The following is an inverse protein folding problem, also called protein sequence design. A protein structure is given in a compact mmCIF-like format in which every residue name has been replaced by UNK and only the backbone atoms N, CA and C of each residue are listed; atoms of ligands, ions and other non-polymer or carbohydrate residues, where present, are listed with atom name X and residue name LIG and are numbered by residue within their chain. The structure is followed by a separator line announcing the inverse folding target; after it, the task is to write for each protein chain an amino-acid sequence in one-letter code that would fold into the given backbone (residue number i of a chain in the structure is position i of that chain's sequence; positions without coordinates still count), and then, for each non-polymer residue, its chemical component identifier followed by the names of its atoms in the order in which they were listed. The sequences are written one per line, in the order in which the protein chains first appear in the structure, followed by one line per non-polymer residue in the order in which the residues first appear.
data_IF_726095755964
#
_entry.id   IF_726095755964
#
_cell.length_a   1.000
_cell.length_b   1.000
_cell.length_c   1.000
_cell.angle_alpha   90.00
_cell.angle_beta   90.00
_cell.angle_gamma   90.00
#
_symmetry.space_group_name_H-M   'P 1'
#
loop_
_entity.id
_entity.type
_entity.pdbx_description
1 polymer ?
#
# COMPACT_ATOMS: atom_id res chain seq x y z
N UNK A 1 13.52 18.76 31.08
CA UNK A 1 13.26 19.03 29.78
C UNK A 1 11.98 18.51 29.23
N UNK A 2 11.34 19.21 28.40
CA UNK A 2 9.74 19.13 27.93
C UNK A 2 10.31 18.47 26.50
N UNK A 3 9.41 16.83 26.07
CA UNK A 3 9.36 16.44 24.89
C UNK A 3 8.78 17.26 24.13
N UNK A 4 9.19 17.92 23.50
CA UNK A 4 8.89 19.06 22.55
C UNK A 4 8.51 18.22 21.55
N UNK A 5 7.55 17.98 20.80
CA UNK A 5 7.06 17.48 19.77
C UNK A 5 7.82 16.33 18.77
N UNK A 6 7.22 15.36 18.86
CA UNK A 6 7.92 13.86 18.50
C UNK A 6 7.36 13.42 17.05
N UNK A 7 6.44 14.50 16.73
CA UNK A 7 5.81 14.60 15.23
C UNK A 7 6.89 15.21 14.21
N UNK A 8 7.43 14.76 13.17
CA UNK A 8 7.95 14.88 12.28
C UNK A 8 7.88 16.14 11.66
N UNK A 9 6.50 16.60 11.37
CA UNK A 9 5.72 18.30 11.07
C UNK A 9 5.66 18.95 12.44
N UNK A 10 5.40 18.83 13.57
CA UNK A 10 5.82 19.50 14.50
C UNK A 10 6.58 20.97 14.50
N UNK A 11 7.40 21.19 13.89
CA UNK A 11 8.40 22.33 13.90
C UNK A 11 8.24 23.60 14.32
N UNK A 12 6.63 23.94 14.08
CA UNK A 12 5.73 25.30 13.76
C UNK A 12 5.11 25.70 15.22
N UNK A 13 5.21 24.69 16.14
CA UNK A 13 4.09 24.41 17.63
C UNK A 13 4.71 24.20 18.30
N UNK A 14 4.59 25.40 19.38
CA UNK A 14 4.93 25.77 20.66
C UNK A 14 4.33 24.58 21.84
N UNK A 15 3.19 23.93 21.32
CA UNK A 15 2.54 22.77 22.20
C UNK A 15 2.48 21.64 21.81
N UNK A 16 2.72 20.43 22.72
CA UNK A 16 2.14 19.30 22.01
C UNK A 16 0.94 19.19 21.51
N UNK A 17 0.31 18.31 20.79
CA UNK A 17 -1.55 17.98 20.46
C UNK A 17 -1.38 17.09 22.00
N UNK A 18 -3.17 17.50 22.24
CA UNK A 18 -3.60 16.84 23.27
C UNK A 18 -3.75 15.33 23.05
N UNK A 19 -3.48 14.14 24.36
CA UNK A 19 -3.01 12.64 23.65
C UNK A 19 -4.46 12.24 23.43
N UNK A 20 -5.96 12.94 24.12
CA UNK A 20 -7.39 12.41 23.72
C UNK A 20 -7.50 12.52 21.57
N UNK A 21 -6.73 13.83 21.48
CA UNK A 21 -6.65 14.43 19.90
C UNK A 21 -6.09 12.91 19.13
N UNK A 22 -4.57 13.22 19.92
CA UNK A 22 -3.64 12.04 18.84
C UNK A 22 -4.02 10.62 18.79
N UNK A 23 -4.86 10.32 19.36
CA UNK A 23 -5.70 9.08 19.53
C UNK A 23 -6.95 9.13 18.57
N UNK A 24 -7.24 10.33 18.53
CA UNK A 24 -8.79 10.09 17.73
C UNK A 24 -8.22 10.42 16.51
N UNK A 25 -6.85 10.90 15.96
CA UNK A 25 -6.33 10.90 14.77
C UNK A 25 -5.78 9.75 14.35
N UNK A 26 -5.25 9.09 15.17
CA UNK A 26 -4.34 7.90 15.01
C UNK A 26 -4.85 6.29 13.97
N UNK A 27 -4.51 6.43 13.15
CA UNK A 27 -4.73 5.75 12.18
C UNK A 27 -4.09 4.16 12.33
N UNK A 28 -3.08 4.12 12.72
CA UNK A 28 -2.41 2.68 13.03
C UNK A 28 -2.51 1.78 13.24
N UNK A 29 -3.61 1.84 14.37
CA UNK A 29 -4.58 0.93 14.89
C UNK A 29 -5.23 -0.26 13.73
N UNK A 30 -5.46 0.33 12.39
CA UNK A 30 -6.01 -0.30 10.88
C UNK A 30 -5.18 -0.13 9.60
N UNK A 31 -4.54 0.72 9.62
CA UNK A 31 -3.83 0.94 8.38
C UNK A 31 -2.02 0.32 8.52
N UNK A 32 -2.07 0.00 10.00
CA UNK A 32 -0.71 -0.97 10.11
C UNK A 32 -0.45 -1.97 8.98
N UNK A 33 -1.33 -2.66 8.47
CA UNK A 33 -1.77 -3.96 7.46
C UNK A 33 -1.32 -3.43 6.05
N UNK A 34 -0.90 -2.31 5.89
CA UNK A 34 -0.70 -1.72 4.97
C UNK A 34 0.79 -1.59 4.81
N UNK A 35 1.89 -2.26 5.82
CA UNK A 35 3.20 -1.87 6.29
C UNK A 35 4.20 -2.40 4.38
N UNK A 36 3.50 -3.52 3.98
CA UNK A 36 4.17 -3.87 3.03
C UNK A 36 4.25 -3.33 1.50
N UNK A 37 2.94 -2.56 1.69
CA UNK A 37 3.34 -1.82 0.55
C UNK A 37 3.47 -0.65 0.46
N UNK A 38 3.37 0.26 1.56
CA UNK A 38 4.42 1.42 1.70
C UNK A 38 5.82 0.85 2.16
N UNK A 39 6.17 0.22 2.78
CA UNK A 39 7.46 0.26 2.53
C UNK A 39 7.85 -0.75 1.06
N UNK A 40 6.93 -1.02 0.34
CA UNK A 40 7.48 -1.42 -1.06
C UNK A 40 7.01 -0.27 -1.88
N UNK A 41 6.32 0.39 -1.84
CA UNK A 41 6.28 1.75 -2.31
C UNK A 41 7.48 3.09 -2.42
N UNK A 42 7.78 3.03 -0.70
CA UNK A 42 8.84 3.75 -0.78
C UNK A 42 10.39 3.31 -1.28
N UNK A 43 10.45 1.98 -0.88
CA UNK A 43 11.86 1.29 -2.07
C UNK A 43 11.71 1.66 -3.53
N UNK A 44 10.77 2.07 -3.98
CA UNK A 44 10.66 2.18 -5.58
C UNK A 44 10.67 3.35 -5.68
N UNK A 45 10.55 4.92 -4.50
CA UNK A 45 10.32 5.81 -4.46
C UNK A 45 11.75 6.53 -4.43
N UNK A 46 12.28 5.79 -3.13
CA UNK A 46 13.74 6.00 -3.17
C UNK A 46 14.87 5.38 -4.24
N UNK A 47 14.52 4.55 -5.22
CA UNK A 47 15.08 4.29 -6.34
C UNK A 47 15.05 5.35 -7.30
N UNK A 48 13.65 5.77 -7.59
CA UNK A 48 13.51 6.54 -8.39
C UNK A 48 14.36 8.10 -8.24
N UNK A 49 14.24 8.46 -7.05
CA UNK A 49 15.29 9.51 -6.09
C UNK A 49 16.19 9.53 -6.98
N UNK A 50 16.91 8.95 -6.48
CA UNK A 50 18.35 8.17 -6.83
C UNK A 50 18.66 8.30 -8.46
N UNK A 51 17.88 7.75 -9.30
CA UNK A 51 17.60 8.10 -10.91
C UNK A 51 17.42 8.91 -11.57
N UNK A 52 17.23 10.03 -10.77
CA UNK A 52 16.83 11.51 -10.95
C UNK A 52 17.73 11.98 -10.52
N UNK A 53 19.10 11.93 -9.55
CA UNK A 53 19.70 12.46 -9.46
C UNK A 53 19.26 13.67 -8.12
N UNK A 54 18.38 13.22 -7.65
CA UNK A 54 17.48 13.65 -6.27
C UNK A 54 18.32 13.99 -4.92
N UNK A 55 18.38 12.22 -4.52
CA UNK A 55 19.28 12.17 -3.57
C UNK A 55 20.65 11.19 -4.09
N UNK A 56 21.60 11.13 -3.34
CA UNK A 56 22.59 9.92 -3.93
C UNK A 56 22.40 8.26 -3.74
N UNK A 57 23.30 7.63 -4.57
CA UNK A 57 22.75 6.78 -4.73
C UNK A 57 23.41 5.99 -3.50
N UNK A 58 24.18 6.57 -2.29
CA UNK A 58 24.73 5.62 -1.41
C UNK A 58 23.78 5.84 -0.39
N UNK A 59 22.91 7.29 -0.56
CA UNK A 59 21.56 7.14 0.42
C UNK A 59 20.25 6.57 0.05
N UNK A 60 20.26 6.26 -1.84
CA UNK A 60 19.07 5.16 -2.00
C UNK A 60 19.52 3.51 -1.44
N UNK A 61 20.71 3.48 -1.58
CA UNK A 61 21.09 2.18 -1.12
C UNK A 61 20.61 2.04 0.86
N UNK A 62 21.45 2.81 1.68
CA UNK A 62 21.38 2.49 2.83
C UNK A 62 19.52 3.16 3.27
N UNK A 63 18.88 3.81 2.48
CA UNK A 63 17.12 3.81 2.53
C UNK A 63 16.54 2.31 2.42
N UNK A 64 16.88 1.69 1.34
CA UNK A 64 16.23 0.48 0.64
C UNK A 64 16.72 -0.88 1.91
N UNK A 65 18.02 -0.52 2.13
CA UNK A 65 18.50 -1.42 3.23
C UNK A 65 18.02 -1.24 4.39
N UNK A 66 17.83 -0.52 5.07
CA UNK A 66 16.87 0.04 6.08
C UNK A 66 15.51 -0.60 6.12
N UNK A 67 14.63 -0.09 4.61
CA UNK A 67 13.49 -0.36 4.72
C UNK A 67 13.11 -1.67 4.86
N UNK A 68 14.40 -2.76 4.09
CA UNK A 68 14.15 -4.11 4.48
C UNK A 68 14.78 -4.77 5.78
N UNK A 69 14.84 -4.22 6.20
CA UNK A 69 15.36 -4.70 7.68
C UNK A 69 13.91 -4.08 8.61
N UNK A 70 13.07 -3.00 8.29
CA UNK A 70 12.10 -2.58 9.35
C UNK A 70 11.01 -3.65 8.73
N UNK A 71 10.65 -4.39 7.66
CA UNK A 71 9.95 -5.30 6.86
C UNK A 71 10.34 -6.79 7.43
N UNK A 72 11.48 -7.03 7.75
CA UNK A 72 11.98 -7.98 8.67
C UNK A 72 11.17 -8.57 10.00
N UNK A 73 11.53 -7.16 10.76
CA UNK A 73 11.20 -6.75 11.91
C UNK A 73 9.65 -7.06 11.86
N UNK A 74 8.82 -6.54 11.14
CA UNK A 74 7.69 -6.31 11.76
C UNK A 74 7.16 -7.79 10.73
N UNK A 75 7.53 -8.70 10.19
CA UNK A 75 7.34 -10.00 9.75
C UNK A 75 7.55 -10.83 10.66
N UNK A 76 8.95 -10.37 11.66
CA UNK A 76 8.93 -11.11 12.70
C UNK A 76 8.23 -10.75 13.86
N UNK A 77 7.21 -9.85 13.98
CA UNK A 77 6.80 -10.01 15.42
C UNK A 77 7.41 -8.74 16.08
N UNK A 78 9.00 -8.37 16.01
CA UNK A 78 9.30 -7.81 16.49
C UNK A 78 9.55 -5.97 16.84
N UNK A 79 8.55 -5.65 15.38
CA UNK A 79 8.19 -3.88 15.56
C UNK A 79 7.56 -3.49 16.42
N UNK A 80 7.59 -2.75 16.76
CA UNK A 80 6.56 -1.66 18.29
C UNK A 80 5.99 -0.86 17.31
N UNK A 81 4.57 -0.43 16.64
CA UNK A 81 3.60 0.20 16.32
C UNK A 81 3.41 1.68 17.03
N UNK A 82 3.54 2.58 17.00
CA UNK A 82 3.17 3.64 18.25
C UNK A 82 2.16 4.38 17.58
N UNK A 83 0.93 4.79 18.61
CA UNK A 83 -0.24 5.42 18.34
C UNK A 83 0.29 6.94 18.32
N UNK A 84 1.50 7.46 19.21
CA UNK A 84 1.83 8.79 18.92
C UNK A 84 2.45 9.42 17.37
N UNK A 85 2.46 8.62 16.54
CA UNK A 85 3.19 8.56 15.51
C UNK A 85 1.90 8.46 14.36
N UNK A 86 0.83 8.24 14.31
CA UNK A 86 -0.04 8.72 14.13
C UNK A 86 -0.81 7.21 12.79
N UNK A 87 -0.07 7.12 12.40
CA UNK A 87 -0.01 5.97 10.76
C UNK A 87 1.35 5.78 10.45
N UNK A 88 1.16 4.13 9.76
CA UNK A 88 1.61 2.61 9.13
C UNK A 88 3.66 3.93 8.61
N UNK A 89 3.12 5.18 7.77
CA UNK A 89 3.86 5.71 6.84
C UNK A 89 5.08 6.40 8.34
N UNK A 90 4.47 6.93 9.27
CA UNK A 90 4.96 7.75 10.32
C UNK A 90 6.31 6.93 11.33
N UNK A 91 5.26 5.82 11.53
CA UNK A 91 6.15 4.67 11.90
C UNK A 91 7.36 4.28 11.28
N UNK A 92 7.25 3.75 10.19
CA UNK A 92 8.42 3.18 8.96
C UNK A 92 9.50 4.23 8.83
N UNK A 93 8.74 5.78 8.66
CA UNK A 93 9.58 6.89 8.17
C UNK A 93 10.43 6.97 9.58
N UNK A 94 9.85 6.69 11.21
CA UNK A 94 10.74 7.57 12.17
C UNK A 94 11.75 5.85 12.55
N UNK A 95 11.51 5.29 12.46
CA UNK A 95 12.32 4.06 12.49
C UNK A 95 13.38 3.85 11.61
N UNK A 96 12.70 4.45 10.19
CA UNK A 96 14.00 4.33 9.29
C UNK A 96 15.04 5.62 9.42
N UNK A 97 14.39 6.66 10.27
CA UNK A 97 15.56 7.73 10.25
C UNK A 97 16.43 7.63 11.54
N UNK A 98 15.57 7.03 12.73
CA UNK A 98 16.30 5.96 13.79
C UNK A 98 17.33 5.14 13.57
N UNK A 99 17.50 4.58 12.73
CA UNK A 99 18.56 3.31 12.28
C UNK A 99 19.42 4.13 11.00
N UNK A 100 19.32 4.79 9.97
CA UNK A 100 20.11 5.21 9.42
C UNK A 100 20.19 6.67 8.98
N UNK A 101 19.67 7.68 10.53
CA UNK A 101 20.37 8.95 10.32
C UNK A 101 19.79 10.12 9.41
N UNK A 102 20.61 10.81 8.99
CA UNK A 102 19.71 11.83 7.82
C UNK A 102 19.54 11.40 6.58
N UNK A 103 20.27 10.74 6.13
CA UNK A 103 19.30 10.14 4.84
C UNK A 103 18.03 9.01 5.11
N UNK A 104 17.63 9.04 6.00
CA UNK A 104 15.94 8.36 6.77
C UNK A 104 15.13 9.77 6.03
N UNK A 105 15.09 10.75 6.44
CA UNK A 105 14.89 11.88 6.24
C UNK A 105 14.58 12.35 5.27
N UNK A 106 14.91 11.91 4.13
CA UNK A 106 14.96 12.30 2.80
C UNK A 106 14.14 11.35 1.89
N UNK A 107 13.72 10.47 2.16
CA UNK A 107 12.85 9.20 1.97
C UNK A 107 11.74 9.99 0.93
N UNK A 108 11.04 11.15 2.38
CA UNK A 108 9.86 12.02 1.91
C UNK A 108 9.88 13.11 0.77
N UNK A 109 11.34 13.10 0.03
CA UNK A 109 11.39 14.19 -0.69
C UNK A 109 10.46 14.26 -2.25
N UNK A 110 9.44 15.21 -2.07
CA UNK A 110 9.09 15.29 -3.37
C UNK A 110 7.92 14.34 -3.68
N UNK A 111 7.53 13.62 -2.35
CA UNK A 111 6.03 13.40 -1.97
C UNK A 111 5.24 13.55 -1.20
N UNK A 112 3.96 13.40 -1.58
CA UNK A 112 2.77 13.55 -0.56
C UNK A 112 2.14 12.20 0.17
N UNK A 113 2.01 12.78 1.44
CA UNK A 113 1.10 11.53 2.14
C UNK A 113 0.14 10.99 1.29
N UNK A 114 -0.53 11.51 0.65
CA UNK A 114 -2.11 11.58 0.01
C UNK A 114 -1.67 10.49 -1.30
N UNK A 115 -0.67 10.51 -2.06
CA UNK A 115 -0.12 10.01 -2.88
C UNK A 115 0.63 8.40 -2.48
N UNK A 116 1.31 8.60 -1.60
CA UNK A 116 1.57 7.86 -0.66
C UNK A 116 0.70 6.66 -0.49
N UNK A 117 -0.50 7.07 0.38
CA UNK A 117 -1.81 6.63 0.90
C UNK A 117 -2.36 5.94 -0.46
N UNK A 118 -2.60 6.58 -1.35
CA UNK A 118 -3.23 5.92 -2.69
C UNK A 118 -2.44 4.54 -3.48
N UNK A 119 -1.31 4.91 -3.22
CA UNK A 119 -0.47 4.02 -3.95
C UNK A 119 -0.70 2.60 -3.26
N UNK A 120 -0.77 2.91 -1.82
CA UNK A 120 -0.54 1.59 -0.34
C UNK A 120 -1.71 0.80 -0.75
N UNK A 121 -3.00 1.98 -0.97
CA UNK A 121 -4.55 1.32 -0.83
C UNK A 121 -4.79 0.24 -2.04
N UNK A 122 -4.24 1.10 -3.49
CA UNK A 122 -4.43 0.29 -4.82
C UNK A 122 -3.48 -0.92 -4.75
N UNK A 123 -2.17 -0.94 -4.00
CA UNK A 123 -1.24 -2.08 -3.90
C UNK A 123 -2.04 -3.19 -2.77
N UNK A 124 -2.23 -3.04 -1.65
CA UNK A 124 -3.01 -3.95 -0.71
C UNK A 124 -4.49 -4.37 -1.32
N UNK A 125 -5.22 -3.69 -2.01
CA UNK A 125 -6.70 -4.41 -2.52
C UNK A 125 -6.34 -4.99 -3.67
N UNK A 126 -5.34 -4.93 -4.95
CA UNK A 126 -4.68 -5.84 -5.64
C UNK A 126 -4.41 -7.23 -4.84
N UNK A 127 -3.42 -7.05 -3.66
CA UNK A 127 -2.85 -8.13 -3.44
C UNK A 127 -4.15 -9.06 -2.74
N UNK A 128 -5.01 -8.49 -2.17
CA UNK A 128 -6.23 -8.91 -1.34
C UNK A 128 -6.87 -9.64 -3.00
N UNK A 129 -7.55 -9.01 -3.58
CA UNK A 129 -7.97 -9.45 -4.83
C UNK A 129 -7.57 -11.19 -5.26
N UNK A 130 -5.91 -10.98 -5.20
CA UNK A 130 -5.33 -11.71 -5.88
C UNK A 130 -5.77 -13.38 -4.92
N UNK A 131 -5.52 -12.84 -3.50
CA UNK A 131 -5.49 -14.11 -2.29
C UNK A 131 -7.16 -14.40 -2.08
N UNK A 132 -8.12 -13.59 -2.21
CA UNK A 132 -9.59 -14.44 -2.67
C UNK A 132 -9.50 -14.88 -3.80
N UNK A 133 -9.36 -14.53 -5.08
CA UNK A 133 -9.03 -15.55 -5.88
C UNK A 133 -8.84 -16.81 -5.84
N UNK A 134 -7.64 -16.86 -5.05
CA UNK A 134 -6.75 -18.02 -4.89
C UNK A 134 -7.62 -18.96 -4.13
N UNK A 135 -8.49 -18.11 -2.99
CA UNK A 135 -9.09 -19.54 -2.23
C UNK A 135 -10.29 -19.47 -2.99
N UNK A 136 -10.77 -19.15 -3.80
CA UNK A 136 -12.17 -19.03 -4.17
C UNK A 136 -11.90 -20.41 -5.44
N UNK A 137 -10.66 -20.33 -6.26
CA UNK A 137 -10.48 -21.45 -6.74
C UNK A 137 -10.09 -22.87 -5.75
N UNK A 138 -9.56 -22.44 -4.85
CA UNK A 138 -9.35 -23.81 -3.78
C UNK A 138 -10.73 -24.23 -2.75
N UNK A 139 -11.91 -23.68 -3.02
CA UNK A 139 -13.17 -23.82 -2.58
C UNK A 139 -13.69 -24.75 -4.46
N UNK A 140 -13.57 -23.98 -5.37
CA UNK A 140 -13.85 -24.73 -6.42
C UNK A 140 -13.57 -26.29 -6.57
N UNK A 141 -12.06 -26.35 -6.73
CA UNK A 141 -11.44 -27.74 -7.02
C UNK A 141 -12.05 -28.63 -5.33
N UNK A 142 -12.01 -28.11 -4.49
CA UNK A 142 -12.87 -29.09 -3.11
C UNK A 142 -14.40 -29.34 -3.26
N UNK A 143 -14.86 -28.49 -4.36
CA UNK A 143 -16.51 -28.82 -4.71
C UNK A 143 -16.52 -30.25 -5.60
N UNK A 144 -15.51 -29.48 -6.58
CA UNK A 144 -15.26 -30.56 -7.65
C UNK A 144 -15.47 -32.58 -7.25
N UNK A 145 -14.21 -32.12 -6.02
CA UNK A 145 -13.60 -33.57 -5.55
C UNK A 145 -14.84 -34.49 -4.87
N UNK A 146 -15.56 -32.94 -4.22
CA UNK A 146 -16.46 -33.55 -3.15
C UNK A 146 -18.04 -34.51 -4.29
N UNK A 147 -18.09 -33.24 -5.40
CA UNK A 147 -19.19 -33.88 -6.58
C UNK A 147 -18.72 -35.35 -7.19
N UNK A 148 -16.97 -35.62 -7.49
CA UNK A 148 -16.82 -36.92 -8.31
C UNK A 148 -16.87 -38.12 -7.10
N UNK A 149 -16.50 -37.63 -5.79
CA UNK A 149 -16.61 -38.71 -4.79
C UNK A 149 -17.83 -39.11 -4.50
N UNK A 150 -19.15 -38.41 -4.74
CA UNK A 150 -20.23 -38.89 -3.90
C UNK A 150 -21.19 -38.56 -5.65
N UNK A 151 -21.23 -39.00 -6.78
CA UNK A 151 -21.69 -39.03 -8.19
C UNK A 151 -22.84 -39.51 -7.93
N UNK A 152 -23.36 -40.89 -7.20
CA UNK A 152 -24.28 -41.72 -6.77
C UNK A 152 -25.04 -41.28 -5.55
N UNK A 153 -25.07 -40.58 -4.85
CA UNK A 153 -25.03 -39.97 -3.33
C UNK A 153 -27.01 -39.04 -3.85
N UNK A 154 -28.00 -40.18 -4.09
CA UNK A 154 -29.20 -39.40 -3.70
C UNK A 154 -29.02 -38.69 -2.30
N UNK A 155 -29.81 -37.24 -2.37
CA UNK A 155 -30.28 -36.62 -0.81
C UNK A 155 -31.51 -35.78 -1.65
N UNK A 156 -32.30 -35.46 -0.59
CA UNK A 156 -33.55 -35.23 -0.30
C UNK A 156 -32.98 -33.33 -0.80
N UNK A 157 -33.76 -32.81 -2.11
CA UNK A 157 -33.73 -31.83 -1.98
C UNK A 157 -34.87 -30.87 -0.99
N UNK A 158 -34.41 -29.72 -0.73
CA UNK A 158 -35.41 -28.83 0.13
C UNK A 158 -35.60 -27.21 -0.42
N UNK A 159 -37.64 -27.56 0.08
CA UNK A 159 -37.81 -25.81 -0.32
C UNK A 159 -38.42 -25.28 0.99
N UNK A 160 -38.72 -24.04 1.12
CA UNK A 160 -38.96 -23.21 2.58
C UNK A 160 -38.88 -24.65 3.64
N UNK A 161 -37.40 -25.20 4.02
CA UNK A 161 -37.64 -26.43 4.90
C UNK A 161 -38.68 -27.45 4.70
N UNK A 162 -39.07 -27.95 3.62
CA UNK A 162 -39.54 -28.82 3.39
C UNK A 162 -38.92 -30.08 2.54
N UNK A 163 -39.08 -31.13 2.48
CA UNK A 163 -38.36 -32.01 1.26
C UNK A 163 -39.17 -32.24 0.51
N UNK A 164 -38.34 -31.87 -0.91
CA UNK A 164 -38.46 -31.87 -2.29
C UNK A 164 -38.65 -32.91 -3.19
N UNK A 165 -38.00 -32.58 -4.29
CA UNK A 165 -37.58 -33.40 -5.21
C UNK A 165 -35.90 -34.18 -5.03
N UNK A 166 -36.22 -35.25 -5.10
CA UNK A 166 -34.76 -36.48 -4.86
C UNK A 166 -33.54 -35.40 -6.05
N UNK A 167 -32.00 -35.30 -5.25
CA UNK A 167 -31.47 -34.82 -6.02
C UNK A 167 -29.82 -35.65 -5.36
N UNK A 168 -28.88 -34.79 -6.20
CA UNK A 168 -27.62 -35.73 -5.95
C UNK A 168 -26.72 -34.73 -4.91
N UNK A 169 -25.46 -35.56 -4.32
CA UNK A 169 -25.24 -34.48 -3.80
C UNK A 169 -23.68 -33.89 -4.64
N UNK A 170 -24.05 -34.68 -5.74
CA UNK A 170 -22.67 -33.86 -6.87
C UNK A 170 -23.25 -33.11 -7.43
N UNK A 171 -24.62 -32.39 -8.18
CA UNK A 171 -25.27 -31.77 -8.32
C UNK A 171 -25.72 -30.44 -7.80
N UNK A 172 -25.58 -30.85 -6.14
CA UNK A 172 -25.51 -29.65 -5.30
C UNK A 172 -23.92 -28.84 -5.52
N UNK A 173 -23.01 -29.50 -5.46
CA UNK A 173 -21.83 -29.06 -5.26
C UNK A 173 -21.41 -28.52 -6.32
N UNK A 174 -22.08 -28.83 -8.06
CA UNK A 174 -21.56 -28.65 -9.23
C UNK A 174 -22.84 -26.96 -9.28
N UNK A 175 -23.64 -26.71 -8.55
CA UNK A 175 -24.59 -25.63 -8.59
C UNK A 175 -23.66 -24.09 -7.62
N UNK A 176 -23.24 -24.74 -6.77
CA UNK A 176 -22.20 -23.80 -5.60
C UNK A 176 -20.95 -23.45 -6.39
N UNK A 177 -20.54 -24.59 -7.24
CA UNK A 177 -19.58 -24.00 -7.98
C UNK A 177 -19.54 -23.00 -9.14
N UNK A 178 -20.88 -23.06 -10.03
CA UNK A 178 -21.19 -22.22 -10.72
C UNK A 178 -20.99 -20.79 -10.27
N UNK A 179 -21.98 -20.61 -8.83
CA UNK A 179 -21.97 -19.76 -8.67
C UNK A 179 -20.62 -18.63 -8.31
N UNK A 180 -19.63 -19.43 -7.74
CA UNK A 180 -18.35 -19.27 -7.29
C UNK A 180 -17.59 -18.42 -8.58
N UNK A 181 -17.73 -19.58 -10.09
CA UNK A 181 -17.31 -19.04 -10.83
C UNK A 181 -17.93 -17.54 -11.51
N UNK A 182 -18.98 -17.28 -11.17
CA UNK A 182 -19.29 -15.43 -11.45
C UNK A 182 -18.45 -14.71 -10.43
N UNK A 183 -18.22 -15.18 -9.23
CA UNK A 183 -17.72 -14.01 -7.99
C UNK A 183 -16.07 -14.08 -8.76
N UNK A 184 -15.38 -15.38 -9.30
CA UNK A 184 -14.33 -15.24 -9.82
C UNK A 184 -14.22 -13.98 -11.14
N UNK A 185 -15.42 -13.78 -11.95
CA UNK A 185 -15.13 -13.19 -12.76
C UNK A 185 -15.31 -11.76 -12.49
N UNK A 186 -15.98 -11.44 -11.72
CA UNK A 186 -16.32 -10.20 -10.97
C UNK A 186 -14.86 -9.88 -10.59
N UNK A 187 -13.95 -10.71 -9.42
CA UNK A 187 -12.83 -10.50 -8.50
C UNK A 187 -11.58 -10.48 -10.15
N UNK A 188 -12.04 -10.84 -10.74
CA UNK A 188 -10.66 -10.98 -12.20
C UNK A 188 -11.14 -9.73 -13.00
N UNK A 189 -12.34 -9.03 -12.93
CA UNK A 189 -12.45 -7.27 -13.65
C UNK A 189 -12.13 -6.18 -13.09
N UNK A 190 -12.40 -6.76 -11.16
CA UNK A 190 -11.65 -5.63 -10.62
C UNK A 190 -10.20 -5.99 -10.23
N UNK A 191 -9.67 -7.16 -10.78
CA UNK A 191 -8.00 -7.10 -10.56
C UNK A 191 -7.59 -6.43 -11.98
N UNK A 192 -8.44 -6.51 -13.41
CA UNK A 192 -7.91 -5.85 -14.26
C UNK A 192 -8.53 -4.12 -14.88
N UNK A 193 -9.29 -3.90 -13.49
CA UNK A 193 -9.26 -2.92 -13.36
C UNK A 193 -8.38 -1.76 -12.92
N UNK A 194 -7.91 -2.43 -11.71
CA UNK A 194 -6.55 -1.95 -11.38
C UNK A 194 -5.55 -2.11 -11.36
N UNK A 195 -5.44 -2.76 -12.91
CA UNK A 195 -4.25 -2.78 -13.53
C UNK A 195 -3.73 -1.70 -14.78
N UNK A 196 -5.29 -1.21 -15.08
CA UNK A 196 -5.48 0.28 -16.09
C UNK A 196 -5.26 1.03 -15.21
N UNK A 197 -5.73 1.17 -13.69
CA UNK A 197 -5.27 2.37 -12.90
C UNK A 197 -3.69 1.96 -12.63
N UNK A 198 -3.07 1.27 -12.83
CA UNK A 198 -1.34 1.45 -12.35
C UNK A 198 -0.95 1.47 -13.48
N UNK A 199 -1.28 1.66 -14.74
CA UNK A 199 -0.93 1.89 -15.73
C UNK A 199 -0.72 3.07 -16.13
N UNK A 200 -2.24 4.03 -15.78
CA UNK A 200 -2.33 5.28 -16.09
C UNK A 200 -1.74 5.95 -15.10
N UNK A 201 -1.04 5.55 -13.83
CA UNK A 201 -0.79 5.92 -12.66
C UNK A 201 0.74 5.81 -13.10
N UNK A 202 1.94 5.10 -13.52
CA UNK A 202 2.91 4.93 -14.15
C UNK A 202 3.25 5.44 -15.04
N UNK A 203 2.43 5.85 -16.10
CA UNK A 203 1.99 6.73 -17.53
C UNK A 203 2.46 8.43 -16.36
N UNK A 204 1.73 8.45 -15.47
CA UNK A 204 1.49 10.00 -15.35
C UNK A 204 2.86 10.58 -14.38
N UNK A 205 3.45 9.13 -13.79
CA UNK A 205 4.67 9.29 -12.90
C UNK A 205 5.87 9.66 -13.76
N UNK A 206 5.85 8.47 -15.16
CA UNK A 206 6.81 8.60 -16.15
C UNK A 206 6.74 10.43 -16.87
N UNK A 207 5.78 10.81 -17.28
CA UNK A 207 5.41 12.22 -17.49
C UNK A 207 6.22 13.20 -16.57
N UNK A 208 5.87 13.32 -15.09
CA UNK A 208 5.95 13.99 -14.17
C UNK A 208 7.51 14.19 -13.68
N UNK A 209 8.08 12.94 -13.59
CA UNK A 209 9.74 12.57 -13.73
C UNK A 209 10.26 13.25 -14.97
N UNK A 210 9.63 13.14 -16.19
CA UNK A 210 10.02 13.55 -17.40
C UNK A 210 10.35 15.40 -17.33
N UNK A 211 9.01 15.87 -16.33
CA UNK A 211 9.00 17.12 -16.59
C UNK A 211 10.15 17.44 -15.58
N UNK A 212 10.23 17.09 -14.27
CA UNK A 212 10.88 17.60 -13.53
C UNK A 212 12.59 17.43 -13.75
N UNK A 213 13.38 16.95 -15.30
CA UNK A 213 14.25 16.29 -15.33
C UNK A 213 14.42 17.81 -16.65
N UNK A 214 13.37 17.69 -17.17
CA UNK A 214 13.45 19.33 -17.95
C UNK A 214 13.04 20.30 -17.28
N UNK A 215 12.36 20.90 -16.06
CA UNK A 215 12.90 22.11 -15.16
C UNK A 215 13.88 21.82 -14.58
N UNK A 216 14.39 20.96 -14.43
CA UNK A 216 16.09 21.05 -13.72
C UNK A 216 16.81 21.53 -15.01
N UNK A 217 17.31 20.76 -15.78
CA UNK A 217 17.41 21.29 -17.32
C UNK A 217 17.39 22.84 -17.28
N UNK A 218 16.10 23.51 -17.40
CA UNK A 218 15.61 24.61 -17.65
C UNK A 218 16.47 25.48 -16.51
N UNK A 219 16.22 25.38 -15.28
CA UNK A 219 17.05 26.17 -13.69
C UNK A 219 18.46 26.11 -13.93
N UNK A 220 18.87 24.73 -14.54
CA UNK A 220 20.75 24.89 -14.66
C UNK A 220 20.84 26.17 -16.02
N UNK A 221 19.92 26.29 -17.10
CA UNK A 221 20.31 26.58 -18.11
C UNK A 221 19.47 28.27 -17.87
N UNK A 222 19.03 28.67 -17.46
CA UNK A 222 18.44 29.60 -16.96
C UNK A 222 18.07 30.42 -15.69
N UNK A 223 18.62 29.69 -14.61
CA UNK A 223 18.38 30.02 -13.14
C UNK A 223 18.65 31.16 -12.99
N UNK A 224 19.66 32.26 -13.57
CA UNK A 224 19.96 33.45 -12.87
C UNK A 224 18.77 34.33 -13.41
N UNK A 225 17.91 33.91 -14.65
CA UNK A 225 16.68 34.80 -15.17
C UNK A 225 15.31 34.76 -14.95
N UNK A 226 15.42 33.80 -13.77
CA UNK A 226 14.31 33.72 -13.76
C UNK A 226 13.52 35.13 -12.51
N UNK A 227 12.35 35.86 -13.24
CA UNK A 227 11.90 36.21 -11.99
C UNK A 227 11.39 35.90 -11.01
N UNK A 228 11.82 36.61 -9.62
CA UNK A 228 11.72 36.54 -8.12
C UNK A 228 9.64 36.83 -8.26
N UNK A 229 10.05 35.37 -7.84
CA UNK A 229 8.45 35.34 -8.09
C UNK A 229 7.76 35.85 -6.74
N UNK A 230 7.21 36.74 -6.20
CA UNK A 230 7.33 38.11 -5.20
C UNK A 230 7.23 37.03 -3.63
N UNK A 231 8.32 36.54 -3.00
CA UNK A 231 7.75 36.08 -1.63
C UNK A 231 8.53 34.84 -0.97
N UNK A 232 8.70 33.94 -2.36
CA UNK A 232 9.15 32.59 -2.71
C UNK A 232 11.02 32.64 -2.32
N UNK A 233 11.56 32.13 -1.49
CA UNK A 233 12.64 31.43 -1.39
C UNK A 233 12.19 30.33 -1.54
N UNK A 234 12.93 30.06 -2.10
CA UNK A 234 13.63 27.82 -2.51
C UNK A 234 14.84 28.18 -1.13
N UNK A 235 14.35 27.71 -0.20
CA UNK A 235 15.33 26.75 0.41
C UNK A 235 16.00 25.45 0.20
N UNK A 236 17.49 25.72 -0.11
CA UNK A 236 18.18 24.68 -0.24
C UNK A 236 18.54 23.77 0.45
#
# INVERSE_FOLDING_TARGET
MSAINDKLWGGRFERSTDEMINDFQASINFDRRLYREDIAGSIAHAKMLAKCEIISDADAEKIVAGLKKILARIEAGEFEFKAALEDIHMNVEAALTAEIGEAGGRLHTARSRNDQVALDMHLYVRRQACEIRRLIVELQTALVDAAEKNLGVITPGYTHLQRAQPTTVGKRATLWMQDLTMDLEEVGFALDSLKLLGNRGAYLYQRMSDKLVEHKQYIQQYGEDLPEVAGWKWQS
#
